data_IF_982748730861
#
_entry.id   IF_982748730861
#
_cell.length_a   1.000
_cell.length_b   1.000
_cell.length_c   1.000
_cell.angle_alpha   90.00
_cell.angle_beta   90.00
_cell.angle_gamma   90.00
#
_symmetry.space_group_name_H-M   'P 1'
#
loop_
_entity.id
_entity.type
_entity.pdbx_description
1 polymer ?
#
# COMPACT_ATOMS: atom_id res chain seq x y z
N UNK A 1 -2.86 19.43 9.46
CA UNK A 1 -0.93 19.42 8.80
C UNK A 1 -0.85 17.83 8.36
N UNK A 2 -0.60 17.38 7.29
CA UNK A 2 -0.23 16.12 6.47
C UNK A 2 0.40 15.22 7.38
N UNK A 3 0.50 14.00 7.57
CA UNK A 3 1.02 12.92 8.15
C UNK A 3 2.92 12.51 7.45
N UNK A 4 2.41 12.34 6.06
CA UNK A 4 3.00 11.94 5.20
C UNK A 4 2.97 12.84 4.00
N UNK A 5 3.79 12.68 3.36
CA UNK A 5 3.85 13.81 2.03
C UNK A 5 4.95 13.32 0.77
N UNK A 6 4.88 12.51 -0.04
CA UNK A 6 5.50 12.24 -1.71
C UNK A 6 4.97 13.50 -2.52
N UNK A 7 6.04 13.97 -3.12
CA UNK A 7 6.05 15.09 -4.09
C UNK A 7 7.10 14.71 -5.39
N UNK A 8 6.22 14.46 -6.64
CA UNK A 8 7.25 13.94 -7.88
C UNK A 8 7.98 13.23 -7.30
N UNK A 9 7.44 11.79 -6.73
CA UNK A 9 8.38 10.72 -6.42
C UNK A 9 8.42 9.86 -7.63
N UNK A 10 10.05 9.83 -7.78
CA UNK A 10 10.65 8.76 -8.88
C UNK A 10 11.06 7.61 -8.34
N UNK A 11 11.10 6.40 -8.57
CA UNK A 11 11.93 5.10 -8.55
C UNK A 11 12.48 4.44 -9.72
N UNK A 12 13.67 4.48 -10.12
CA UNK A 12 13.71 3.39 -11.28
C UNK A 12 15.23 2.45 -10.75
N UNK A 13 14.96 1.20 -10.91
CA UNK A 13 15.72 0.57 -10.72
C UNK A 13 16.64 -0.14 -11.71
N UNK A 14 17.84 -0.11 -11.55
CA UNK A 14 18.80 -0.56 -12.75
C UNK A 14 18.78 -1.95 -12.89
N UNK A 15 18.31 -2.90 -13.83
CA UNK A 15 18.86 -4.41 -14.07
C UNK A 15 19.46 -4.79 -15.08
N UNK A 16 19.89 -6.13 -15.06
CA UNK A 16 20.85 -6.48 -15.82
C UNK A 16 19.82 -6.42 -17.34
N UNK A 17 20.29 -6.32 -18.77
CA UNK A 17 20.01 -5.97 -19.93
C UNK A 17 19.93 -7.29 -20.19
N UNK A 18 19.23 -7.48 -21.11
CA UNK A 18 19.34 -8.77 -22.04
C UNK A 18 20.74 -8.65 -23.09
N UNK A 19 21.33 -7.42 -22.94
CA UNK A 19 23.06 -7.80 -23.53
C UNK A 19 24.22 -7.97 -22.58
N UNK A 20 24.91 -8.94 -22.76
CA UNK A 20 26.31 -8.79 -21.33
C UNK A 20 26.76 -8.05 -20.80
N UNK A 21 26.54 -6.29 -21.60
CA UNK A 21 27.06 -4.98 -20.64
C UNK A 21 26.12 -4.13 -20.77
N UNK A 22 24.60 -4.33 -21.09
CA UNK A 22 23.58 -3.40 -20.77
C UNK A 22 22.95 -3.37 -19.67
N UNK A 23 22.42 -2.33 -19.64
CA UNK A 23 21.47 -1.87 -18.24
C UNK A 23 20.16 -1.62 -18.80
N UNK A 24 18.82 -2.01 -18.51
CA UNK A 24 17.46 -2.04 -18.44
C UNK A 24 17.32 -1.00 -17.39
N UNK A 25 16.17 -0.05 -17.35
CA UNK A 25 15.92 1.13 -16.34
C UNK A 25 14.31 0.34 -16.37
N UNK A 26 14.09 0.17 -15.13
CA UNK A 26 12.60 -0.33 -14.93
C UNK A 26 12.04 0.66 -13.86
N UNK A 27 10.78 1.78 -14.47
CA UNK A 27 10.16 2.55 -13.77
C UNK A 27 9.15 1.95 -12.79
N UNK A 28 10.12 1.99 -12.06
CA UNK A 28 8.43 1.67 -10.62
C UNK A 28 8.00 2.47 -10.33
N UNK A 29 8.45 3.41 -10.00
CA UNK A 29 7.64 5.02 -9.88
C UNK A 29 7.85 6.09 -10.68
N UNK A 30 6.51 6.64 -10.94
CA UNK A 30 7.30 7.65 -12.13
C UNK A 30 5.96 8.87 -11.59
N UNK A 31 6.64 10.31 -10.93
CA UNK A 31 5.72 11.11 -10.82
C UNK A 31 4.67 10.96 -9.69
N UNK A 32 4.88 10.29 -8.63
CA UNK A 32 4.16 9.83 -7.44
C UNK A 32 3.70 11.07 -6.96
N UNK A 33 2.58 11.69 -6.14
CA UNK A 33 2.19 12.38 -5.56
C UNK A 33 0.95 11.61 -4.53
N UNK A 34 1.37 11.41 -3.90
CA UNK A 34 0.53 11.27 -2.59
C UNK A 34 0.69 11.79 -0.89
N UNK A 35 -0.44 12.08 -0.35
CA UNK A 35 -0.75 12.97 0.80
C UNK A 35 -1.40 11.88 1.74
N UNK A 36 -0.86 12.00 3.29
CA UNK A 36 -1.62 11.03 4.75
C UNK A 36 -1.62 11.76 5.48
N UNK A 37 -3.21 11.77 5.49
CA UNK A 37 -3.25 12.50 7.04
C UNK A 37 -3.30 11.60 8.30
N UNK A 38 -3.30 12.17 9.35
CA UNK A 38 -3.51 11.30 11.04
C UNK A 38 -4.26 10.55 10.82
N UNK A 39 -4.56 9.59 11.66
CA UNK A 39 -6.22 9.02 11.67
C UNK A 39 -6.65 8.13 10.16
N UNK A 40 -6.20 8.79 9.09
CA UNK A 40 -6.47 8.39 7.47
C UNK A 40 -6.48 6.93 7.39
N UNK A 41 -6.82 5.61 6.76
CA UNK A 41 -6.57 4.83 6.15
C UNK A 41 -6.41 4.87 4.45
N UNK A 42 -5.45 5.18 3.83
CA UNK A 42 -5.10 4.87 2.43
C UNK A 42 -5.34 3.52 1.81
N UNK A 43 -5.90 2.93 0.57
CA UNK A 43 -5.98 1.92 0.51
C UNK A 43 -5.30 1.80 -0.97
N UNK A 44 -4.35 1.06 -1.52
CA UNK A 44 -3.27 1.24 -2.86
C UNK A 44 -3.97 0.34 -3.39
N UNK A 45 -4.55 0.35 -4.48
CA UNK A 45 -5.09 -0.80 -5.55
C UNK A 45 -4.45 -0.72 -6.72
N UNK A 46 -4.29 -2.03 -7.50
CA UNK A 46 -3.78 -1.70 -8.96
C UNK A 46 -3.19 -3.34 -9.36
N UNK A 47 -3.30 -3.69 -10.89
CA UNK A 47 -2.72 -4.52 -11.13
C UNK A 47 -1.00 -5.31 -10.96
N UNK A 48 -0.68 -6.30 -10.19
CA UNK A 48 0.19 -6.91 -9.95
C UNK A 48 1.84 -6.28 -11.21
N UNK A 49 2.65 -6.06 -9.80
CA UNK A 49 3.94 -5.13 -10.78
C UNK A 49 3.68 -4.13 -11.31
N UNK A 50 2.48 -3.01 -10.66
CA UNK A 50 2.16 -1.69 -11.27
C UNK A 50 2.93 -0.90 -10.60
N UNK A 51 3.60 -1.08 -9.28
CA UNK A 51 4.87 -0.34 -8.13
C UNK A 51 4.37 -0.25 -6.85
N UNK A 52 3.02 -1.06 -6.50
CA UNK A 52 2.86 -1.06 -4.99
C UNK A 52 3.37 -0.81 -3.75
N UNK A 53 4.77 -1.95 -4.15
CA UNK A 53 5.04 -2.19 -2.59
C UNK A 53 6.38 -1.52 -2.79
N UNK A 54 6.66 -0.99 -4.14
CA UNK A 54 7.83 0.48 -4.47
C UNK A 54 7.15 1.24 -3.79
N UNK A 55 5.83 1.58 -3.80
CA UNK A 55 5.08 2.98 -3.01
C UNK A 55 5.34 2.60 -1.78
N UNK A 56 5.33 1.66 -1.06
CA UNK A 56 4.92 1.19 0.32
C UNK A 56 6.35 1.25 0.84
N UNK A 57 7.37 1.03 0.41
CA UNK A 57 8.69 0.76 0.54
C UNK A 57 9.31 2.14 0.69
N UNK A 58 9.03 3.02 0.20
CA UNK A 58 9.21 4.72 -0.28
C UNK A 58 8.31 4.86 1.17
N UNK A 59 7.34 4.97 1.21
CA UNK A 59 6.82 5.41 2.29
C UNK A 59 7.74 5.38 3.83
N UNK A 60 7.90 4.12 3.99
CA UNK A 60 8.34 3.18 4.91
C UNK A 60 10.18 3.95 5.47
N UNK A 61 10.82 4.48 4.12
CA UNK A 61 11.88 4.79 3.96
C UNK A 61 12.71 3.94 3.44
N UNK A 62 12.65 2.50 3.14
CA UNK A 62 13.50 1.51 2.70
C UNK A 62 14.08 0.97 1.40
N UNK A 63 13.10 1.98 0.54
CA UNK A 63 13.47 2.80 -0.67
C UNK A 63 13.66 4.10 -1.28
N UNK A 64 15.01 4.55 -1.11
CA UNK A 64 15.07 6.10 -1.07
C UNK A 64 14.59 6.64 -3.28
N UNK A 65 13.63 7.56 -2.94
CA UNK A 65 13.60 7.97 -4.67
C UNK A 65 14.99 8.66 -5.04
N UNK A 66 14.91 8.30 -6.48
CA UNK A 66 15.33 8.47 -7.63
C UNK A 66 15.46 10.07 -7.71
N UNK A 67 14.35 10.32 -7.70
CA UNK A 67 13.77 12.13 -7.84
C UNK A 67 12.63 12.29 -7.00
N UNK A 68 12.24 13.63 -6.82
CA UNK A 68 10.96 13.82 -5.99
C UNK A 68 11.72 13.89 -4.31
N UNK A 69 10.10 14.46 -3.56
CA UNK A 69 10.51 14.50 -2.20
C UNK A 69 9.65 13.70 -1.89
N UNK A 70 9.89 12.95 -0.37
CA UNK A 70 9.41 12.99 1.06
C UNK A 70 9.37 13.35 1.63
N UNK A 71 8.26 13.90 2.66
CA UNK A 71 8.39 14.43 3.87
C UNK A 71 7.56 13.53 5.01
N UNK A 72 7.96 13.70 6.14
CA UNK A 72 6.82 13.29 7.32
C UNK A 72 6.86 14.43 8.55
N UNK A 73 5.45 14.69 8.80
CA UNK A 73 5.02 16.08 9.58
C UNK A 73 5.94 17.30 9.25
N UNK A 74 5.85 17.68 7.74
CA UNK A 74 6.42 18.33 6.78
C UNK A 74 8.25 18.63 6.39
N UNK A 75 8.51 17.65 7.64
CA UNK A 75 10.19 17.23 7.17
C UNK A 75 10.80 16.49 6.69
N UNK A 76 11.67 16.85 6.08
CA UNK A 76 12.80 15.59 5.25
C UNK A 76 12.82 14.38 6.14
N UNK A 77 12.68 12.76 5.63
CA UNK A 77 13.36 12.02 6.28
C UNK A 77 14.41 12.31 6.92
N UNK A 78 14.28 11.90 8.24
CA UNK A 78 15.83 11.76 9.03
C UNK A 78 15.96 10.32 9.34
N UNK A 79 16.93 10.41 10.24
CA UNK A 79 17.53 9.00 10.97
C UNK A 79 16.43 8.28 12.24
N UNK A 80 15.62 9.30 12.19
CA UNK A 80 14.27 8.85 13.69
C UNK A 80 13.08 8.61 12.94
N UNK A 81 12.81 8.61 11.80
CA UNK A 81 11.93 8.54 10.89
C UNK A 81 11.45 6.91 11.17
N UNK A 82 12.00 5.99 11.34
CA UNK A 82 11.63 4.95 10.96
C UNK A 82 11.49 4.47 12.35
N UNK A 83 11.56 5.28 13.74
CA UNK A 83 10.28 4.72 14.93
C UNK A 83 9.09 5.12 14.31
N UNK A 84 8.67 6.36 13.86
CA UNK A 84 7.63 6.91 13.37
C UNK A 84 6.69 6.05 12.55
N UNK A 85 7.41 4.72 11.89
CA UNK A 85 6.67 4.16 10.95
C UNK A 85 6.75 2.37 10.87
N UNK A 86 5.66 1.75 11.27
CA UNK A 86 5.63 0.72 10.97
C UNK A 86 5.25 -0.15 9.94
N UNK A 87 6.38 -1.45 9.27
CA UNK A 87 5.76 -2.02 8.44
C UNK A 87 5.18 -3.74 8.52
N UNK A 88 4.36 -3.97 7.88
CA UNK A 88 3.86 -5.40 7.84
C UNK A 88 4.15 -5.73 6.44
N UNK A 89 4.68 -6.73 6.20
CA UNK A 89 5.44 -7.01 4.84
C UNK A 89 4.39 -8.45 4.33
N UNK A 90 4.83 -8.78 2.53
CA UNK A 90 2.98 -9.99 2.26
C UNK A 90 3.54 -10.72 3.17
N UNK A 91 5.22 -11.32 2.94
CA UNK A 91 5.21 -12.93 3.52
C UNK A 91 5.84 -12.73 4.85
N UNK A 92 4.92 -13.31 6.43
CA UNK A 92 5.91 -12.66 7.45
C UNK A 92 6.48 -13.73 7.63
N UNK A 93 6.71 -14.83 6.92
CA UNK A 93 7.90 -15.71 6.91
C UNK A 93 8.98 -15.63 6.66
N UNK A 94 9.09 -15.13 6.03
CA UNK A 94 10.11 -14.39 5.39
C UNK A 94 10.82 -13.01 5.49
N UNK A 95 9.65 -12.14 6.91
CA UNK A 95 10.28 -10.94 7.15
C UNK A 95 10.27 -11.11 9.00
N UNK A 96 9.85 -12.29 9.45
CA UNK A 96 10.18 -12.65 10.84
C UNK A 96 11.74 -13.69 10.76
N UNK A 97 12.66 -13.47 11.73
CA UNK A 97 14.12 -13.81 11.67
C UNK A 97 13.22 -15.59 12.42
N UNK A 98 13.63 -16.70 11.51
CA UNK A 98 13.00 -18.13 12.24
C UNK A 98 13.42 -18.58 13.38
N UNK A 99 14.75 -18.08 14.06
CA UNK A 99 16.01 -18.60 14.90
C UNK A 99 15.04 -18.10 15.94
N UNK A 100 14.55 -16.46 16.18
CA UNK A 100 14.70 -15.94 17.56
C UNK A 100 12.90 -16.42 17.87
N UNK A 101 12.65 -16.75 19.41
CA UNK A 101 11.12 -16.57 20.13
C UNK A 101 10.69 -15.31 19.62
N UNK A 102 9.09 -15.49 19.86
CA UNK A 102 7.99 -14.53 19.52
C UNK A 102 8.97 -13.12 20.33
N UNK A 103 9.10 -13.68 21.26
CA UNK A 103 9.14 -12.32 21.93
C UNK A 103 10.32 -11.60 21.60
N UNK A 104 11.57 -12.45 21.80
CA UNK A 104 12.41 -11.31 20.90
C UNK A 104 12.44 -10.99 19.71
N UNK A 105 11.35 -11.41 18.56
CA UNK A 105 10.95 -10.48 17.61
C UNK A 105 10.08 -9.50 17.54
N UNK A 106 9.55 -9.39 18.44
CA UNK A 106 8.50 -8.01 19.37
C UNK A 106 9.39 -7.37 19.34
N UNK A 107 10.22 -7.47 20.85
CA UNK A 107 11.37 -6.48 21.35
C UNK A 107 12.04 -5.81 20.29
N UNK A 108 12.68 -6.75 19.63
CA UNK A 108 13.65 -6.72 18.16
C UNK A 108 13.72 -4.91 18.57
N UNK A 109 12.61 -4.15 17.66
CA UNK A 109 12.74 -2.62 17.62
C UNK A 109 13.05 -1.83 18.42
N UNK A 110 12.48 -1.86 20.12
CA UNK A 110 12.36 -1.58 20.57
C UNK A 110 14.48 -1.19 21.30
N UNK A 111 14.82 -3.11 21.01
CA UNK A 111 16.35 -3.43 21.29
C UNK A 111 17.31 -2.24 20.35
N UNK A 112 17.30 -2.23 19.34
CA UNK A 112 17.83 -1.49 17.93
C UNK A 112 17.88 0.05 18.41
N UNK A 113 16.45 0.52 19.08
CA UNK A 113 16.23 2.35 18.75
C UNK A 113 16.46 2.14 20.55
N UNK A 114 17.33 1.59 21.41
CA UNK A 114 17.29 1.96 22.73
C UNK A 114 16.37 2.21 23.59
N UNK A 115 15.08 1.91 23.22
CA UNK A 115 13.82 2.49 23.95
C UNK A 115 13.82 1.93 25.17
N UNK A 116 13.53 2.87 26.50
CA UNK A 116 13.17 2.19 27.79
C UNK A 116 14.36 0.90 28.26
N UNK A 117 14.23 0.92 29.45
CA UNK A 117 15.01 -0.03 29.99
C UNK A 117 14.57 -1.31 30.00
N UNK A 118 15.55 -2.44 30.17
CA UNK A 118 15.16 -4.18 29.83
C UNK A 118 13.66 -4.32 30.30
N UNK A 119 13.27 -4.18 31.59
CA UNK A 119 12.01 -4.67 32.18
C UNK A 119 11.14 -3.51 31.45
N UNK A 120 10.89 -2.70 31.45
CA UNK A 120 9.57 -1.94 30.29
C UNK A 120 9.61 -2.34 28.86
N UNK A 121 11.23 -2.79 28.33
CA UNK A 121 10.92 -3.35 26.51
C UNK A 121 9.96 -5.21 27.13
N UNK A 122 10.08 -5.79 28.07
CA UNK A 122 9.49 -7.05 28.15
C UNK A 122 8.02 -7.06 28.73
N UNK A 123 7.61 -5.71 29.53
CA UNK A 123 6.29 -5.43 29.60
C UNK A 123 5.75 -4.84 28.30
N UNK A 124 6.45 -4.00 27.40
CA UNK A 124 5.79 -3.72 25.96
C UNK A 124 5.54 -4.80 25.09
N UNK A 125 6.48 -5.42 25.50
CA UNK A 125 6.48 -6.97 24.49
C UNK A 125 4.98 -7.91 24.84
N UNK A 126 4.52 -7.94 26.55
CA UNK A 126 3.78 -8.74 26.73
C UNK A 126 1.74 -7.56 26.51
N UNK A 127 1.86 -5.86 26.79
CA UNK A 127 1.05 -5.60 26.30
C UNK A 127 0.89 -5.79 24.63
N UNK A 128 1.86 -5.96 23.55
CA UNK A 128 1.60 -6.16 22.14
C UNK A 128 1.36 -7.40 21.96
N UNK A 129 1.37 -8.17 22.77
CA UNK A 129 1.27 -10.04 22.38
C UNK A 129 -0.17 -9.92 22.98
N UNK A 130 -1.07 -9.27 24.01
CA UNK A 130 -2.08 -9.26 23.96
C UNK A 130 -3.01 -8.51 23.28
N UNK A 131 -2.00 -7.02 22.88
CA UNK A 131 -3.37 -6.06 22.38
C UNK A 131 -3.19 -6.76 20.79
N UNK A 132 -2.54 -8.08 20.13
CA UNK A 132 -2.50 -8.45 18.60
C UNK A 132 -3.36 -10.01 19.05
N UNK A 133 -4.01 -10.07 20.69
CA UNK A 133 -4.60 -11.74 20.43
C UNK A 133 -3.57 -12.64 20.60
N UNK A 134 -2.46 -12.82 20.56
CA UNK A 134 -1.57 -13.67 20.82
C UNK A 134 -1.29 -14.34 22.63
N UNK A 135 -1.51 -15.30 22.73
CA UNK A 135 -1.26 -16.34 24.20
C UNK A 135 -0.03 -15.94 24.72
N UNK A 136 0.40 -16.01 25.89
CA UNK A 136 1.42 -15.61 26.41
C UNK A 136 2.28 -17.08 26.30
N UNK A 137 1.62 -18.04 26.24
CA UNK A 137 2.18 -19.62 25.97
C UNK A 137 3.13 -19.57 24.40
N UNK A 138 3.16 -19.02 23.63
CA UNK A 138 3.39 -18.38 22.40
C UNK A 138 5.30 -17.34 22.66
N UNK A 139 5.22 -17.15 23.90
CA UNK A 139 6.25 -16.37 23.76
C UNK A 139 7.89 -16.91 23.64
N UNK A 140 8.21 -18.18 24.36
CA UNK A 140 9.63 -18.88 24.05
C UNK A 140 9.52 -19.69 22.41
N UNK A 141 8.15 -19.15 21.67
CA UNK A 141 7.98 -20.08 20.87
C UNK A 141 8.61 -19.40 19.22
N UNK A 142 9.22 -20.33 18.64
CA UNK A 142 9.96 -19.97 17.09
C UNK A 142 8.93 -19.70 16.34
N UNK A 143 9.02 -19.32 15.19
CA UNK A 143 7.96 -18.79 13.84
C UNK A 143 7.53 -20.25 12.98
N UNK A 144 8.69 -21.06 13.02
CA UNK A 144 8.06 -21.88 12.27
C UNK A 144 7.15 -22.91 13.19
N UNK A 145 6.91 -23.05 14.34
CA UNK A 145 6.48 -23.31 15.59
C UNK A 145 4.49 -22.68 15.32
N UNK A 146 4.36 -21.80 14.69
CA UNK A 146 3.28 -20.71 14.52
C UNK A 146 2.37 -21.14 13.47
N UNK A 147 0.92 -21.10 13.45
CA UNK A 147 0.20 -20.99 12.40
C UNK A 147 0.31 -19.32 11.46
N UNK A 148 0.38 -19.52 10.55
CA UNK A 148 -0.25 -18.55 9.78
C UNK A 148 -0.99 -16.90 10.40
N UNK A 149 -1.73 -17.09 10.66
CA UNK A 149 -2.34 -16.14 11.49
C UNK A 149 -1.53 -15.30 12.84
N UNK A 150 -1.05 -16.52 13.21
CA UNK A 150 -0.12 -16.33 14.58
C UNK A 150 1.14 -15.26 13.91
N UNK A 151 1.97 -15.88 13.20
CA UNK A 151 3.17 -15.59 12.11
C UNK A 151 2.77 -13.87 11.98
N UNK A 152 1.25 -13.59 11.70
CA UNK A 152 1.10 -12.41 10.88
C UNK A 152 0.68 -11.35 12.26
N UNK A 153 0.18 -12.19 13.45
CA UNK A 153 -0.21 -11.87 14.32
C UNK A 153 0.98 -11.04 14.99
N UNK A 154 2.72 -11.72 14.99
CA UNK A 154 3.93 -11.36 15.28
C UNK A 154 3.94 -10.34 14.68
N UNK A 155 4.06 -10.42 13.36
CA UNK A 155 4.79 -9.48 12.62
C UNK A 155 3.84 -7.79 12.83
N UNK A 156 2.60 -8.04 13.17
CA UNK A 156 1.62 -6.96 13.14
C UNK A 156 2.29 -5.97 14.37
N UNK A 157 2.74 -6.98 15.51
CA UNK A 157 3.05 -6.47 17.17
C UNK A 157 4.66 -5.93 16.82
N UNK A 158 5.26 -6.34 16.30
CA UNK A 158 6.33 -6.22 15.81
C UNK A 158 6.33 -4.66 15.28
N UNK A 159 5.39 -4.67 14.30
CA UNK A 159 5.68 -3.36 13.80
C UNK A 159 5.00 -2.10 14.35
N UNK A 160 4.87 -2.68 15.66
CA UNK A 160 3.56 -1.46 16.83
C UNK A 160 4.35 -1.26 17.83
N UNK A 161 5.37 -1.95 17.89
CA UNK A 161 6.43 -1.73 19.10
C UNK A 161 7.09 -0.17 19.39
N UNK A 162 7.02 0.19 18.76
CA UNK A 162 7.20 1.54 18.65
C UNK A 162 6.59 2.82 18.33
N UNK A 163 5.72 2.34 18.61
CA UNK A 163 4.37 3.03 18.53
C UNK A 163 4.19 4.10 17.50
N UNK A 164 3.98 3.29 16.33
CA UNK A 164 4.71 4.60 15.13
C UNK A 164 3.04 5.29 15.13
N UNK A 165 3.09 6.56 14.42
CA UNK A 165 2.06 7.27 14.06
C UNK A 165 1.40 7.14 12.58
N UNK A 166 2.39 6.01 11.20
CA UNK A 166 1.68 5.11 10.47
C UNK A 166 2.08 4.08 10.50
N UNK A 167 0.86 2.83 9.92
CA UNK A 167 1.30 1.62 9.31
C UNK A 167 1.34 1.66 8.21
N UNK A 168 2.24 0.50 7.31
CA UNK A 168 1.92 0.57 6.05
C UNK A 168 1.99 -1.53 6.02
N UNK A 169 0.82 -1.69 5.60
CA UNK A 169 0.20 -3.00 5.37
C UNK A 169 0.38 -3.61 3.74
N UNK A 170 1.48 -3.72 3.26
CA UNK A 170 1.93 -4.84 2.40
C UNK A 170 1.13 -5.65 2.32
N UNK A 171 0.19 -6.32 1.61
CA UNK A 171 -0.56 -7.18 1.64
C UNK A 171 -0.75 -8.07 2.55
N UNK A 172 -1.60 -7.82 3.62
CA UNK A 172 -1.20 -8.61 4.80
C UNK A 172 -1.63 -9.77 5.20
N UNK A 173 -2.59 -10.14 4.42
CA UNK A 173 -3.43 -11.28 4.18
C UNK A 173 -3.02 -11.99 2.86
N UNK A 174 -2.49 -12.17 2.27
CA UNK A 174 -2.38 -12.59 0.61
C UNK A 174 -1.93 -14.20 1.55
N UNK A 175 -1.51 -14.60 2.01
CA UNK A 175 -0.85 -15.72 2.32
C UNK A 175 -1.76 -16.59 3.36
N UNK A 176 -2.50 -16.08 3.78
CA UNK A 176 -4.12 -16.79 4.80
C UNK A 176 -4.86 -16.91 4.31
N UNK A 177 -5.61 -18.44 5.04
CA UNK A 177 -7.30 -18.88 4.65
C UNK A 177 -8.11 -17.53 4.64
N UNK A 178 -9.26 -17.67 4.25
CA UNK A 178 -10.46 -17.14 4.31
C UNK A 178 -10.79 -16.96 5.83
N UNK A 179 -10.62 -17.48 6.50
CA UNK A 179 -11.34 -17.10 7.93
C UNK A 179 -10.17 -16.49 9.12
N UNK A 180 -8.94 -16.79 8.82
CA UNK A 180 -7.76 -15.94 9.42
C UNK A 180 -7.82 -15.15 8.49
N UNK A 181 -7.62 -14.59 7.75
CA UNK A 181 -7.66 -13.54 6.74
C UNK A 181 -9.07 -12.20 7.19
N UNK A 182 -10.38 -13.03 7.66
CA UNK A 182 -11.01 -11.92 8.46
C UNK A 182 -10.77 -11.54 9.67
N UNK A 183 -10.19 -12.27 10.27
CA UNK A 183 -9.70 -12.14 11.46
C UNK A 183 -8.45 -10.75 11.48
N UNK A 184 -7.55 -11.40 10.70
CA UNK A 184 -6.40 -9.85 10.39
C UNK A 184 -7.01 -8.85 10.11
N UNK A 185 -7.90 -8.64 9.77
CA UNK A 185 -8.56 -7.65 9.07
C UNK A 185 -9.35 -6.50 10.37
N UNK A 186 -9.58 -7.54 10.88
CA UNK A 186 -10.83 -6.60 11.76
C UNK A 186 -9.41 -6.32 12.66
N UNK A 187 -8.61 -7.04 13.21
CA UNK A 187 -7.63 -6.64 13.87
C UNK A 187 -6.81 -5.25 13.62
N UNK A 188 -6.66 -5.04 12.53
CA UNK A 188 -6.31 -3.85 11.82
C UNK A 188 -7.16 -3.12 12.19
N UNK A 189 -8.44 -2.96 11.92
CA UNK A 189 -9.31 -1.66 12.33
C UNK A 189 -9.81 -1.77 13.47
N UNK A 190 -9.89 -2.77 14.27
CA UNK A 190 -9.46 -2.16 16.25
C UNK A 190 -8.21 -1.39 16.34
N UNK A 191 -7.03 -1.85 15.61
CA UNK A 191 -5.82 -1.20 16.11
C UNK A 191 -6.04 0.15 15.47
N UNK A 192 -6.45 0.75 14.36
CA UNK A 192 -6.73 1.61 14.02
C UNK A 192 -7.40 2.58 15.13
N UNK A 193 -8.31 2.15 15.33
CA UNK A 193 -9.51 3.00 16.15
C UNK A 193 -8.62 2.85 17.32
N UNK A 194 -8.02 2.35 18.07
CA UNK A 194 -7.63 2.39 19.26
C UNK A 194 -6.50 2.85 19.44
N UNK A 195 -5.51 2.58 18.18
CA UNK A 195 -4.15 4.11 18.06
C UNK A 195 -4.52 4.92 17.95
N UNK A 196 -5.63 5.66 17.46
CA UNK A 196 -5.80 6.57 16.23
C UNK A 196 -4.01 6.79 14.93
N UNK A 197 -4.08 5.13 14.87
CA UNK A 197 -3.23 5.21 13.60
C UNK A 197 -3.55 5.31 11.98
N UNK A 198 -2.80 6.28 11.06
CA UNK A 198 -2.83 6.19 9.86
C UNK A 198 -2.36 4.99 9.66
N UNK A 199 -2.67 4.31 8.27
CA UNK A 199 -2.65 3.31 7.51
C UNK A 199 -2.75 3.70 6.20
N UNK A 200 -1.38 2.92 5.11
CA UNK A 200 -1.59 2.56 4.02
C UNK A 200 -1.68 0.99 3.90
N UNK A 201 -2.45 0.61 3.42
CA UNK A 201 -3.17 -0.08 2.92
C UNK A 201 -3.35 -1.30 1.48
N UNK A 202 -2.07 -1.91 1.45
CA UNK A 202 -2.07 -2.59 -0.11
C UNK A 202 -2.87 -3.54 -0.30
N UNK A 203 -3.54 -3.83 -1.23
CA UNK A 203 -3.98 -5.17 -1.32
C UNK A 203 -4.63 -4.99 -3.40
N UNK A 204 -4.52 -6.53 -3.34
CA UNK A 204 -5.31 -6.67 -4.76
C UNK A 204 -6.54 -7.27 -4.85
N UNK A 205 -7.06 -6.76 -3.59
CA UNK A 205 -8.64 -7.53 -3.80
C UNK A 205 -9.21 -5.85 -3.10
N UNK A 206 -9.91 -5.63 -3.77
CA UNK A 206 -10.65 -4.51 -3.80
C UNK A 206 -11.49 -4.68 -2.74
N UNK A 207 -12.16 -5.60 -2.71
CA UNK A 207 -13.33 -5.65 -1.59
C UNK A 207 -12.91 -5.37 -0.26
N UNK A 208 -11.72 -6.17 0.06
CA UNK A 208 -11.04 -5.84 1.15
C UNK A 208 -10.42 -4.42 1.49
N UNK A 209 -9.68 -3.63 0.11
CA UNK A 209 -9.22 -2.34 0.30
C UNK A 209 -10.66 -1.29 0.53
N UNK A 210 -11.62 -1.60 -0.32
CA UNK A 210 -12.98 -0.59 0.09
C UNK A 210 -13.56 -0.38 1.41
N UNK A 211 -13.47 -1.97 2.35
CA UNK A 211 -13.67 -1.99 3.47
C UNK A 211 -12.54 -1.44 4.58
N UNK A 212 -11.75 -1.19 4.32
CA UNK A 212 -10.51 -0.87 5.09
C UNK A 212 -10.30 0.29 4.97
N UNK A 213 -10.35 1.10 3.67
CA UNK A 213 -10.03 2.58 3.83
C UNK A 213 -11.07 2.96 4.03
N UNK A 214 -10.56 4.76 3.85
CA UNK A 214 -11.34 5.93 3.55
C UNK A 214 -11.08 6.45 2.38
N UNK A 215 -10.15 6.42 1.55
CA UNK A 215 -9.95 6.92 0.40
C UNK A 215 -8.76 5.95 -0.39
N UNK A 216 -8.82 5.62 -2.03
CA UNK A 216 -8.17 4.80 -2.41
C UNK A 216 -7.50 5.51 -3.82
N UNK A 217 -5.83 5.04 -3.79
CA UNK A 217 -4.90 5.77 -4.81
C UNK A 217 -5.29 4.24 -5.63
N UNK A 218 -5.20 4.52 -6.86
CA UNK A 218 -5.43 3.31 -8.14
C UNK A 218 -3.91 3.64 -8.67
N UNK A 219 -3.34 2.36 -8.77
CA UNK A 219 -1.36 2.45 -9.62
C UNK A 219 -1.91 2.11 -10.68
N UNK A 220 -1.33 2.21 -11.62
CA UNK A 220 -0.95 1.78 -13.23
C UNK A 220 0.40 1.82 -13.66
N UNK A 221 1.15 1.08 -13.84
CA UNK A 221 2.28 1.09 -14.23
C UNK A 221 3.29 1.89 -13.82
N UNK A 222 3.32 1.66 -12.58
CA UNK A 222 4.49 2.88 -11.76
C UNK A 222 3.50 4.17 -11.47
N UNK A 223 2.57 4.62 -11.91
CA UNK A 223 1.38 5.47 -11.70
C UNK A 223 0.97 6.16 -10.89
N UNK A 224 0.36 6.87 -10.31
CA UNK A 224 -1.04 6.96 -9.17
C UNK A 224 -1.78 7.82 -10.64
N UNK A 225 -3.12 6.49 -10.75
CA UNK A 225 -3.49 7.23 -12.39
C UNK A 225 -5.29 7.78 -11.89
N UNK A 226 -5.63 7.67 -10.45
CA UNK A 226 -6.68 8.35 -9.57
C UNK A 226 -6.53 8.27 -8.14
N UNK A 227 -6.87 8.74 -7.45
CA UNK A 227 -7.33 9.33 -6.32
C UNK A 227 -8.71 9.55 -5.35
N UNK A 228 -9.54 8.65 -5.00
CA UNK A 228 -11.10 9.42 -5.05
C UNK A 228 -11.49 8.80 -3.16
N UNK A 229 -12.39 9.26 -2.68
CA UNK A 229 -12.95 8.91 -1.24
C UNK A 229 -13.91 7.63 -2.05
N UNK A 230 -13.35 6.66 -0.80
CA UNK A 230 -13.58 5.48 -0.92
C UNK A 230 -15.23 5.74 -1.20
N UNK A 231 -15.86 5.94 -1.36
CA UNK A 231 -17.56 6.48 -1.32
C UNK A 231 -17.80 6.58 -2.25
N UNK A 232 -17.17 7.20 -3.27
CA UNK A 232 -16.92 7.98 -4.29
C UNK A 232 -17.11 6.55 -5.64
N UNK A 233 -16.20 5.33 -5.21
CA UNK A 233 -16.12 4.33 -5.92
C UNK A 233 -17.01 2.78 -6.02
N UNK A 234 -16.99 2.23 -7.28
CA UNK A 234 -16.76 2.82 -8.30
C UNK A 234 -17.36 3.74 -9.36
N UNK A 235 -18.52 4.33 -8.68
CA UNK A 235 -19.73 5.21 -9.30
C UNK A 235 -19.38 6.23 -10.30
N UNK A 236 -18.44 6.92 -9.54
CA UNK A 236 -17.57 8.27 -9.81
C UNK A 236 -16.71 7.94 -10.27
N UNK A 237 -15.93 6.77 -10.37
CA UNK A 237 -14.84 6.93 -11.20
C UNK A 237 -14.50 7.59 -12.63
N UNK A 238 -13.21 7.98 -12.39
CA UNK A 238 -12.78 8.78 -13.82
C UNK A 238 -12.09 8.41 -14.57
N UNK A 239 -11.00 7.83 -14.11
CA UNK A 239 -10.14 7.56 -14.84
C UNK A 239 -10.49 5.82 -15.57
N UNK A 240 -10.40 5.32 -16.80
CA UNK A 240 -11.38 4.08 -17.44
C UNK A 240 -10.73 2.80 -16.33
N UNK A 241 -9.13 2.77 -16.09
CA UNK A 241 -8.86 1.94 -15.44
C UNK A 241 -9.12 1.91 -14.63
N UNK A 242 -9.29 2.46 -13.67
CA UNK A 242 -10.01 2.26 -12.30
C UNK A 242 -11.40 1.97 -12.90
N UNK A 243 -12.57 2.44 -13.41
CA UNK A 243 -13.76 1.78 -13.87
C UNK A 243 -13.19 0.14 -13.79
N UNK A 244 -12.92 -0.33 -14.54
CA UNK A 244 -12.75 -1.30 -15.24
C UNK A 244 -12.11 -2.45 -13.91
N UNK A 245 -11.21 -1.77 -13.02
CA UNK A 245 -10.46 -2.74 -11.80
C UNK A 245 -11.63 -2.79 -11.42
N UNK A 246 -12.67 -2.51 -11.08
CA UNK A 246 -13.56 -1.99 -9.90
C UNK A 246 -14.94 -3.48 -10.38
N UNK A 247 -14.90 -3.11 -11.74
CA UNK A 247 -15.89 -4.03 -12.25
C UNK A 247 -15.56 -5.40 -12.23
N UNK A 248 -14.20 -5.59 -12.33
CA UNK A 248 -13.54 -7.28 -12.02
C UNK A 248 -13.91 -7.46 -11.38
N UNK A 249 -14.58 -6.83 -10.03
CA UNK A 249 -15.06 -7.57 -8.61
C UNK A 249 -16.11 -8.21 -8.85
N UNK A 250 -16.09 -9.10 -8.12
CA UNK A 250 -17.54 -9.71 -8.21
C UNK A 250 -18.35 -8.91 -7.05
N UNK A 251 -19.74 -8.75 -7.15
CA UNK A 251 -20.32 -8.51 -6.36
C UNK A 251 -21.74 -8.97 -5.94
N UNK A 252 -22.31 -9.61 -5.28
CA UNK A 252 -23.63 -10.68 -5.41
C UNK A 252 -24.61 -9.74 -4.86
N UNK A 253 -24.76 -8.69 -4.39
CA UNK A 253 -25.83 -7.40 -4.35
C UNK A 253 -26.01 -6.82 -5.78
N UNK A 254 -24.61 -6.31 -6.37
CA UNK A 254 -24.63 -5.49 -7.26
C UNK A 254 -24.10 -5.92 -8.59
N UNK A 255 -25.04 -6.80 -8.98
CA UNK A 255 -23.63 -7.28 -10.36
C UNK A 255 -23.35 -6.46 -11.31
N UNK A 256 -22.32 -6.46 -11.52
CA UNK A 256 -21.85 -5.36 -12.60
C UNK A 256 -21.11 -6.05 -13.33
N UNK A 257 -21.42 -6.10 -15.49
CA UNK A 257 -20.78 -6.71 -16.04
C UNK A 257 -19.19 -6.11 -16.26
N UNK A 258 -18.49 -7.14 -16.13
CA UNK A 258 -16.70 -6.77 -16.38
C UNK A 258 -15.93 -6.12 -17.34
N UNK A 259 -15.90 -4.55 -17.44
CA UNK A 259 -14.99 -4.47 -18.55
C UNK A 259 -13.64 -5.07 -19.05
N UNK A 260 -13.78 -5.82 -19.29
CA UNK A 260 -12.55 -7.12 -20.16
C UNK A 260 -11.75 -5.51 -21.06
N UNK A 261 -10.40 -5.95 -20.14
CA UNK A 261 -9.03 -5.29 -20.65
C UNK A 261 -8.41 -5.72 -21.79
N UNK A 262 -7.91 -5.28 -23.22
CA UNK A 262 -7.54 -6.11 -24.05
C UNK A 262 -6.36 -5.90 -24.12
N UNK A 263 -5.54 -6.86 -24.23
CA UNK A 263 -3.73 -6.57 -24.22
C UNK A 263 -3.08 -7.18 -22.99
N UNK A 264 -2.01 -7.28 -23.28
CA UNK A 264 -0.90 -7.42 -21.70
C UNK A 264 -0.80 -5.78 -21.19
N UNK A 265 -0.37 -6.31 -20.12
CA UNK A 265 0.18 -4.52 -19.20
C UNK A 265 1.66 -4.17 -19.75
N UNK A 266 1.73 -3.30 -20.41
CA UNK A 266 3.22 -2.79 -21.11
C UNK A 266 4.00 -2.86 -20.24
N UNK A 267 5.30 -3.68 -20.87
CA UNK A 267 6.91 -3.40 -19.94
C UNK A 267 6.84 -1.85 -18.77
N UNK A 268 7.00 -1.82 -17.62
CA UNK A 268 7.91 -0.81 -16.98
C UNK A 268 9.18 -0.13 -17.74
N UNK A 269 10.09 -1.65 -18.29
CA UNK A 269 11.28 -0.85 -18.54
C UNK A 269 11.07 0.03 -20.03
N UNK A 270 10.05 -0.23 -21.07
CA UNK A 270 9.67 0.63 -21.43
C UNK A 270 8.28 0.79 -21.86
N UNK A 271 8.21 1.60 -20.88
CA UNK A 271 6.56 2.30 -20.69
C UNK A 271 6.42 3.13 -22.07
N UNK A 272 4.88 3.06 -22.64
CA UNK A 272 4.67 3.61 -23.53
C UNK A 272 4.62 5.71 -22.85
N UNK A 273 4.31 6.24 -24.20
CA UNK A 273 4.79 7.57 -24.49
C UNK A 273 2.87 8.27 -23.53
N UNK A 274 3.01 9.32 -23.19
CA UNK A 274 1.79 9.78 -23.07
C UNK A 274 1.11 8.95 -21.68
N UNK A 275 -0.17 8.75 -21.98
CA UNK A 275 -0.75 7.63 -20.88
C UNK A 275 -1.00 6.48 -21.01
N UNK A 276 -0.25 5.71 -19.77
CA UNK A 276 0.44 4.62 -19.90
C UNK A 276 -0.32 3.42 -20.26
N UNK A 277 -2.20 3.62 -19.75
CA UNK A 277 -2.76 3.22 -19.89
C UNK A 277 -3.23 2.65 -21.65
N UNK A 278 -3.18 4.15 -22.60
CA UNK A 278 -3.79 4.09 -23.79
C UNK A 278 -3.90 2.61 -24.55
N UNK A 279 -2.95 1.93 -24.50
CA UNK A 279 -2.41 0.41 -25.18
C UNK A 279 -3.76 -0.18 -24.90
N UNK A 280 -4.34 -0.10 -23.72
CA UNK A 280 -5.71 -1.08 -22.97
C UNK A 280 -7.23 -0.25 -23.03
N UNK A 281 -6.83 1.03 -23.25
CA UNK A 281 -7.91 2.23 -22.89
C UNK A 281 -8.89 1.97 -24.00
N UNK A 282 -10.06 1.53 -24.07
CA UNK A 282 -11.26 1.49 -25.01
C UNK A 282 -11.63 3.11 -25.41
N UNK A 283 -11.09 3.70 -24.57
CA UNK A 283 -11.71 5.21 -24.74
C UNK A 283 -10.43 5.98 -25.71
N UNK A 284 -9.25 5.60 -25.73
CA UNK A 284 -7.87 5.90 -26.16
C UNK A 284 -7.58 6.63 -27.34
N UNK A 285 -7.44 7.98 -27.76
CA UNK A 285 -7.14 8.40 -29.00
C UNK A 285 -5.82 8.92 -29.00
N UNK A 286 -5.47 9.55 -30.42
CA UNK A 286 -3.96 10.04 -30.78
C UNK A 286 -3.59 11.20 -29.63
N UNK A 287 -4.32 11.58 -28.75
CA UNK A 287 -3.57 12.62 -28.14
C UNK A 287 -2.75 12.08 -26.86
N UNK A 288 -3.75 10.95 -26.46
CA UNK A 288 -3.37 9.78 -25.39
C UNK A 288 -1.95 9.21 -25.66
N UNK A 289 -1.27 9.62 -26.68
CA UNK A 289 -0.15 9.21 -26.77
C UNK A 289 1.32 10.45 -27.06
N UNK A 290 0.72 11.63 -26.87
CA UNK A 290 1.18 12.67 -26.83
C UNK A 290 1.65 13.19 -25.30
N UNK A 291 1.44 14.11 -24.43
CA UNK A 291 1.68 14.34 -22.95
C UNK A 291 0.98 13.29 -22.42
N UNK A 292 1.72 13.25 -20.79
CA UNK A 292 1.20 12.61 -20.05
C UNK A 292 0.00 13.47 -19.73
N UNK A 293 -1.47 13.06 -19.30
CA UNK A 293 -2.41 13.81 -18.84
C UNK A 293 -1.91 14.29 -17.82
N UNK A 294 -2.26 15.35 -17.54
CA UNK A 294 -2.73 16.50 -15.91
C UNK A 294 -2.99 15.90 -14.90
N UNK A 295 -2.65 16.45 -13.62
CA UNK A 295 -3.88 16.48 -13.07
C UNK A 295 -4.82 16.93 -12.49
N UNK A 296 -6.11 15.98 -12.78
CA UNK A 296 -7.51 16.86 -12.87
C UNK A 296 -7.86 16.89 -11.67
N UNK A 297 -8.68 17.67 -10.97
CA UNK A 297 -9.20 17.81 -9.13
C UNK A 297 -10.63 17.58 -9.75
N UNK A 298 -11.13 16.51 -9.05
CA UNK A 298 -12.70 16.65 -9.11
C UNK A 298 -13.63 17.23 -7.80
N UNK A 299 -14.91 17.07 -7.40
CA UNK A 299 -15.17 17.93 -6.11
C UNK A 299 -14.82 16.12 -4.95
N UNK A 300 -14.77 16.96 -3.79
CA UNK A 300 -14.42 16.29 -2.91
C UNK A 300 -12.97 16.13 -2.49
N UNK A 301 -12.01 16.31 -3.43
CA UNK A 301 -10.64 16.09 -2.92
C UNK A 301 -10.12 14.93 -4.01
N UNK A 302 -11.30 14.41 -5.00
CA UNK A 302 -10.98 13.23 -6.18
C UNK A 302 -9.94 13.94 -7.34
N UNK A 303 -8.81 13.26 -7.28
CA UNK A 303 -8.50 13.58 -8.22
C UNK A 303 -7.39 12.47 -9.70
N UNK A 304 -7.89 12.78 -10.57
CA UNK A 304 -7.22 11.71 -11.74
C UNK A 304 -6.33 12.29 -12.82
N UNK A 305 -5.90 11.43 -13.46
CA UNK A 305 -4.79 11.71 -14.91
C UNK A 305 -5.51 10.99 -16.18
N UNK A 306 -6.58 11.60 -16.61
CA UNK A 306 -7.17 11.45 -17.57
C UNK A 306 -8.02 12.39 -18.80
N UNK A 307 -7.46 12.35 -19.82
CA UNK A 307 -8.30 13.78 -20.71
C UNK A 307 -9.61 13.00 -21.71
N UNK A 308 -9.88 12.05 -21.16
CA UNK A 308 -11.05 11.46 -21.54
C UNK A 308 -11.89 10.85 -20.36
N UNK A 309 -12.09 10.91 -19.28
CA UNK A 309 -12.28 11.25 -18.31
C UNK A 309 -14.20 10.28 -18.12
N UNK A 310 -14.30 9.39 -17.49
CA UNK A 310 -15.79 8.25 -17.33
C UNK A 310 -16.42 9.20 -16.99
N UNK A 311 -17.68 9.77 -17.42
CA UNK A 311 -18.91 10.56 -16.69
C UNK A 311 -19.86 9.24 -15.69
N UNK A 312 -19.70 9.87 -14.68
CA UNK A 312 -20.20 9.45 -13.31
C UNK A 312 -21.89 8.57 -13.72
N UNK A 313 -21.91 7.40 -13.28
CA UNK A 313 -23.35 7.06 -13.75
C UNK A 313 -24.03 7.53 -12.30
N UNK A 314 -24.97 8.85 -12.92
CA UNK A 314 -26.51 9.31 -11.94
C UNK A 314 -26.49 10.35 -12.12
N UNK A 315 -25.31 11.26 -12.36
CA UNK A 315 -25.83 12.67 -12.95
C UNK A 315 -26.12 13.33 -14.69
N UNK A 316 -27.09 12.88 -14.21
CA UNK A 316 -28.16 13.56 -16.00
C UNK A 316 -27.36 14.61 -16.44
N UNK A 317 -26.92 15.17 -16.97
CA UNK A 317 -26.64 16.52 -17.85
C UNK A 317 -27.74 17.58 -18.08
#
# INVERSE_FOLDING_TARGET
MNLLELDGVHVVHKIRGANLFGHDNVYALTDAHLVVNPGETIGVVGESGCGKSTLAKVIVGLQRPTAGTVRFRGKPLDRGFGREVGMVFQDPSTALNRRLAVARIIRDPLDVHHVGTSAERDERVRELMALVGLPTSVADAVPGQLSGGQRQRVAIARALALRPALLVADEPTSALDVSVRAQILNLLLDLREQLDLAMVFVSHDIQTVKKMSDRIVTMYLGRIVEEAPVTALPDQARHPYTRALFSATPSLLNPVEPIVLSGPVPSATHPPSGCPFRTRCPKATEECAGDLPPLAVADGGHTYRCIHPEIPTGVSA
#
